data_IF_489699748905
#
_entry.id   IF_489699748905
#
_cell.length_a   1.000
_cell.length_b   1.000
_cell.length_c   1.000
_cell.angle_alpha   90.00
_cell.angle_beta   90.00
_cell.angle_gamma   90.00
#
_symmetry.space_group_name_H-M   'P 1'
#
loop_
_entity.id
_entity.type
_entity.pdbx_description
1 polymer ?
#
# COMPACT_ATOMS: atom_id res chain seq x y z
N UNK A 1 17.50 -0.30 14.80
CA UNK A 1 18.33 0.02 14.65
C UNK A 1 19.23 0.47 13.58
N UNK A 2 19.36 -0.61 12.62
CA UNK A 2 19.46 -0.79 11.20
C UNK A 2 18.75 -0.61 10.10
N UNK A 3 17.71 -1.02 10.37
CA UNK A 3 16.94 -0.14 9.34
C UNK A 3 16.54 1.18 9.69
N UNK A 4 16.42 1.87 10.58
CA UNK A 4 16.48 3.35 10.63
C UNK A 4 17.53 3.83 10.27
N UNK A 5 18.50 3.38 10.32
CA UNK A 5 20.13 3.89 10.25
C UNK A 5 20.40 4.12 8.59
N UNK A 6 20.04 2.60 7.70
CA UNK A 6 19.38 2.47 6.32
C UNK A 6 18.65 3.50 5.89
N UNK A 7 17.48 3.83 6.24
CA UNK A 7 16.41 4.87 5.89
C UNK A 7 16.91 6.24 6.35
N UNK A 8 17.64 6.84 7.07
CA UNK A 8 18.40 7.62 7.45
C UNK A 8 19.78 7.88 6.62
N UNK A 9 20.22 6.97 5.32
CA UNK A 9 21.08 7.26 4.40
C UNK A 9 20.41 7.05 3.56
N UNK A 10 19.12 6.66 3.53
CA UNK A 10 18.41 6.95 2.10
C UNK A 10 17.75 8.52 1.82
N UNK A 11 17.78 8.89 2.71
CA UNK A 11 17.21 10.08 2.88
C UNK A 11 18.46 11.37 2.77
N UNK A 12 19.83 10.94 2.60
CA UNK A 12 20.73 11.72 2.85
C UNK A 12 21.54 12.05 1.98
N UNK A 13 21.33 13.28 1.11
CA UNK A 13 21.57 13.48 -0.27
C UNK A 13 23.27 13.36 -0.40
N UNK A 14 23.91 12.65 -1.34
CA UNK A 14 25.71 11.93 -1.74
C UNK A 14 26.03 10.55 -0.59
N UNK A 15 24.79 10.07 -0.33
CA UNK A 15 24.86 9.04 0.23
C UNK A 15 24.65 7.69 -0.69
N UNK A 16 25.62 6.42 -0.77
CA UNK A 16 25.21 5.56 -1.85
C UNK A 16 23.50 5.07 -1.91
N UNK A 17 23.11 5.45 -1.03
CA UNK A 17 21.30 5.30 -0.85
C UNK A 17 20.68 6.08 -1.38
N UNK A 18 20.91 7.15 -1.18
CA UNK A 18 20.56 8.25 -1.82
C UNK A 18 19.43 8.31 -3.24
N UNK A 19 18.34 8.61 -3.63
CA UNK A 19 17.99 8.74 -4.99
C UNK A 19 17.37 10.03 -5.10
N UNK A 20 17.56 10.99 -6.44
CA UNK A 20 16.91 11.82 -6.53
C UNK A 20 15.43 11.99 -7.12
N UNK A 21 14.97 13.08 -6.78
CA UNK A 21 13.53 12.74 -7.38
C UNK A 21 13.47 12.71 -8.96
N UNK A 22 14.56 12.65 -9.67
CA UNK A 22 14.75 12.26 -11.05
C UNK A 22 14.85 10.63 -11.29
N UNK A 23 16.30 10.38 -10.43
CA UNK A 23 16.02 9.43 -10.83
C UNK A 23 14.58 8.06 -10.83
N UNK A 24 14.13 8.53 -9.07
CA UNK A 24 12.43 8.18 -8.82
C UNK A 24 11.53 8.22 -9.64
N UNK A 25 11.57 9.29 -10.44
CA UNK A 25 10.73 9.53 -11.28
C UNK A 25 10.73 8.16 -12.59
N UNK A 26 12.03 8.40 -12.96
CA UNK A 26 12.69 7.37 -14.02
C UNK A 26 11.96 6.16 -13.89
N UNK A 27 12.43 5.92 -12.49
CA UNK A 27 12.09 4.26 -12.11
C UNK A 27 10.64 4.14 -12.01
N UNK A 28 9.35 4.99 -11.32
CA UNK A 28 8.37 5.35 -11.24
C UNK A 28 7.83 4.88 -12.85
N UNK A 29 8.27 5.43 -14.17
CA UNK A 29 8.29 5.36 -15.26
C UNK A 29 8.21 3.52 -15.77
N UNK A 30 9.48 3.03 -15.83
CA UNK A 30 10.24 1.85 -15.58
C UNK A 30 8.96 0.99 -15.18
N UNK A 31 8.54 1.46 -14.15
CA UNK A 31 7.78 0.28 -13.55
C UNK A 31 6.41 0.52 -14.05
N UNK A 32 6.02 1.19 -14.52
CA UNK A 32 4.64 1.32 -15.40
C UNK A 32 3.67 2.05 -14.40
N UNK A 33 4.11 3.39 -13.40
CA UNK A 33 3.57 3.98 -12.86
C UNK A 33 3.15 5.06 -13.43
N UNK A 34 1.55 5.31 -13.54
CA UNK A 34 0.21 6.15 -14.22
C UNK A 34 -0.34 6.41 -13.26
N UNK A 35 -0.63 8.39 -13.40
CA UNK A 35 -2.07 8.68 -12.79
C UNK A 35 -3.10 8.54 -13.69
N UNK A 36 -4.19 8.73 -12.89
CA UNK A 36 -5.88 8.37 -13.40
C UNK A 36 -6.57 9.38 -12.68
N UNK A 37 -7.72 9.93 -12.86
CA UNK A 37 -8.99 9.68 -12.19
C UNK A 37 -9.91 9.00 -12.93
N UNK A 38 -10.95 9.23 -11.81
CA UNK A 38 -12.29 8.38 -12.43
C UNK A 38 -13.30 8.51 -11.85
N UNK A 39 -14.61 8.45 -12.32
CA UNK A 39 -15.51 8.61 -12.05
C UNK A 39 -16.46 7.16 -11.41
N UNK A 40 -16.35 6.62 -10.81
CA UNK A 40 -17.38 5.13 -10.13
C UNK A 40 -18.95 5.32 -10.12
N UNK A 41 -19.39 4.64 -10.43
CA UNK A 41 -20.68 4.11 -10.18
C UNK A 41 -20.78 2.65 -10.02
N UNK A 42 -21.49 2.58 -8.84
CA UNK A 42 -21.29 1.42 -8.11
C UNK A 42 -22.92 0.69 -8.36
N UNK A 43 -22.34 -0.98 -8.35
CA UNK A 43 -23.53 -1.98 -9.20
C UNK A 43 -23.73 -2.80 -7.75
N UNK A 44 -22.62 -2.40 -6.79
CA UNK A 44 -23.01 -3.09 -5.28
C UNK A 44 -23.04 -2.69 -4.10
N UNK A 45 -23.84 -2.74 -3.54
CA UNK A 45 -23.27 -2.02 -2.25
C UNK A 45 -22.19 -2.37 -1.31
N UNK A 46 -21.05 -1.71 -1.13
CA UNK A 46 -19.89 -1.90 -0.58
C UNK A 46 -20.01 -1.95 0.88
N UNK A 47 -20.70 -2.40 1.68
CA UNK A 47 -20.97 -2.42 3.09
C UNK A 47 -21.21 -4.54 3.45
N UNK A 48 -22.18 -4.81 2.26
CA UNK A 48 -22.65 -6.47 2.07
C UNK A 48 -21.90 -6.95 1.19
N UNK A 49 -21.45 -6.54 0.12
CA UNK A 49 -20.69 -6.81 -1.33
C UNK A 49 -21.92 -7.64 -2.12
N UNK A 50 -23.10 -7.38 -2.06
CA UNK A 50 -24.22 -7.84 -2.58
C UNK A 50 -24.25 -7.10 -3.97
N UNK A 51 -24.70 -7.66 -5.35
CA UNK A 51 -25.40 -6.78 -6.15
C UNK A 51 -26.70 -6.13 -5.81
N UNK A 52 -26.51 -5.05 -6.53
CA UNK A 52 -27.81 -4.30 -6.46
C UNK A 52 -28.88 -4.50 -7.59
N UNK A 53 -29.82 -3.94 -7.60
CA UNK A 53 -30.92 -4.67 -8.10
C UNK A 53 -31.11 -4.56 -9.74
N UNK A 54 -31.01 -5.38 -10.95
CA UNK A 54 -31.26 -4.80 -12.29
C UNK A 54 -32.02 -3.57 -12.97
N UNK A 55 -32.74 -2.80 -11.72
CA UNK A 55 -33.41 -1.97 -12.43
C UNK A 55 -32.38 -0.79 -11.78
N UNK A 56 -31.57 -0.55 -10.81
CA UNK A 56 -30.75 0.27 -10.12
C UNK A 56 -29.13 0.18 -10.83
N UNK A 57 -28.82 -0.55 -10.97
CA UNK A 57 -27.78 -1.13 -12.29
C UNK A 57 -28.23 -0.65 -13.57
N UNK A 58 -29.12 -0.58 -14.28
CA UNK A 58 -29.66 0.07 -15.50
C UNK A 58 -29.64 1.25 -15.42
N UNK A 59 -29.82 1.83 -14.39
CA UNK A 59 -29.80 3.50 -13.91
C UNK A 59 -28.51 4.12 -14.12
N UNK A 60 -27.66 3.45 -12.95
CA UNK A 60 -26.19 3.36 -12.83
C UNK A 60 -25.81 3.19 -14.38
N UNK A 61 -25.99 2.15 -15.72
CA UNK A 61 -25.55 2.35 -16.63
C UNK A 61 -25.76 3.56 -17.14
N UNK A 62 -27.25 3.59 -17.56
CA UNK A 62 -27.95 4.83 -18.13
C UNK A 62 -27.00 6.26 -17.68
N UNK A 63 -26.57 6.80 -16.44
CA UNK A 63 -26.19 7.70 -15.85
C UNK A 63 -24.66 7.83 -16.49
N UNK A 64 -23.86 6.40 -16.48
CA UNK A 64 -22.30 6.29 -17.08
C UNK A 64 -22.68 6.85 -18.54
N UNK A 65 -23.54 6.49 -19.40
CA UNK A 65 -23.51 6.83 -20.82
C UNK A 65 -23.78 8.11 -21.10
N UNK A 66 -24.52 8.92 -20.36
CA UNK A 66 -24.48 10.04 -20.11
C UNK A 66 -23.76 10.93 -19.73
N UNK A 67 -23.01 10.59 -18.86
CA UNK A 67 -21.80 11.08 -18.20
C UNK A 67 -20.50 11.24 -19.37
N UNK A 68 -20.69 10.03 -20.04
CA UNK A 68 -19.50 9.68 -21.04
C UNK A 68 -20.13 10.80 -22.10
N UNK A 69 -21.30 10.90 -22.81
CA UNK A 69 -21.78 11.90 -24.01
C UNK A 69 -21.20 12.97 -23.49
N UNK A 70 -21.68 13.42 -22.58
CA UNK A 70 -21.01 15.04 -21.82
C UNK A 70 -19.61 15.19 -21.56
N UNK A 71 -19.08 14.16 -21.65
CA UNK A 71 -17.15 14.34 -21.78
C UNK A 71 -16.99 14.15 -22.94
N UNK A 72 -17.02 13.48 -24.22
CA UNK A 72 -17.15 13.19 -25.71
C UNK A 72 -17.68 14.56 -26.00
N UNK A 73 -18.78 15.30 -25.41
CA UNK A 73 -19.31 16.47 -26.14
C UNK A 73 -18.04 17.65 -25.92
N UNK A 74 -17.94 17.76 -25.08
CA UNK A 74 -17.06 18.72 -24.23
C UNK A 74 -15.81 19.36 -25.20
N UNK A 75 -15.84 20.68 -25.80
CA UNK A 75 -15.44 21.15 -26.74
C UNK A 75 -14.73 22.46 -26.01
N UNK A 76 -14.66 22.81 -24.33
CA UNK A 76 -13.25 23.90 -23.83
C UNK A 76 -12.04 23.22 -23.43
N UNK A 77 -11.40 23.68 -23.11
CA UNK A 77 -9.57 23.84 -23.22
C UNK A 77 -9.21 22.91 -22.04
N UNK A 78 -10.58 22.85 -20.87
CA UNK A 78 -9.87 22.34 -19.86
C UNK A 78 -10.51 21.21 -19.61
N UNK A 79 -10.58 20.01 -20.32
CA UNK A 79 -11.20 18.52 -19.95
C UNK A 79 -11.13 18.30 -18.77
N UNK A 80 -9.96 18.17 -18.37
CA UNK A 80 -9.80 17.65 -16.73
C UNK A 80 -10.57 18.47 -15.27
N UNK A 81 -10.32 19.54 -15.68
CA UNK A 81 -11.29 20.56 -15.12
C UNK A 81 -12.84 19.74 -14.59
N UNK A 82 -13.10 20.10 -16.05
CA UNK A 82 -14.78 19.67 -16.42
C UNK A 82 -14.70 18.25 -16.05
N UNK A 83 -13.79 17.12 -15.91
CA UNK A 83 -13.90 15.54 -15.69
C UNK A 83 -13.81 15.79 -13.99
N UNK A 84 -12.69 16.76 -13.24
CA UNK A 84 -13.07 16.72 -12.16
C UNK A 84 -14.20 17.38 -11.64
N UNK A 85 -14.83 18.07 -12.05
CA UNK A 85 -16.32 18.10 -11.22
C UNK A 85 -17.23 17.74 -11.94
N UNK A 86 -17.41 16.42 -12.61
CA UNK A 86 -18.12 15.41 -12.66
C UNK A 86 -18.10 13.99 -11.83
N UNK A 87 -16.86 14.17 -11.42
CA UNK A 87 -16.20 12.89 -10.69
C UNK A 87 -16.66 13.04 -9.31
N UNK A 88 -16.53 14.76 -8.82
CA UNK A 88 -16.73 15.30 -7.45
C UNK A 88 -18.24 15.58 -7.29
N UNK A 89 -19.35 15.26 -7.91
CA UNK A 89 -20.25 15.42 -8.32
C UNK A 89 -21.17 14.07 -8.44
N UNK A 90 -20.68 12.60 -8.85
CA UNK A 90 -21.27 11.50 -9.39
C UNK A 90 -20.45 10.61 -8.88
N UNK A 91 -19.06 10.65 -8.79
CA UNK A 91 -18.39 9.50 -8.15
C UNK A 91 -18.87 9.03 -7.03
N UNK A 92 -19.12 7.75 -6.93
CA UNK A 92 -19.46 6.87 -5.56
C UNK A 92 -18.15 5.86 -5.10
N UNK A 93 -16.91 6.53 -5.67
CA UNK A 93 -15.68 6.15 -5.03
C UNK A 93 -15.40 6.90 -3.38
N UNK A 94 -15.65 5.77 -2.39
CA UNK A 94 -15.50 6.23 -0.97
C UNK A 94 -13.51 6.55 -0.96
N UNK A 95 -13.05 6.01 -2.05
CA UNK A 95 -11.10 6.27 -1.88
C UNK A 95 -11.14 7.65 -2.44
N UNK A 96 -11.92 8.36 -3.28
CA UNK A 96 -11.95 9.55 -3.66
C UNK A 96 -11.67 10.77 -2.27
N UNK A 97 -12.06 11.01 -1.52
CA UNK A 97 -12.11 11.42 -0.23
C UNK A 97 -10.35 11.73 0.75
N UNK A 98 -9.91 10.90 0.35
CA UNK A 98 -8.34 10.37 0.35
C UNK A 98 -7.55 10.99 -0.87
N UNK A 99 -8.04 11.14 -2.16
CA UNK A 99 -7.37 11.11 -3.39
C UNK A 99 -7.94 11.66 -4.44
N UNK A 100 -8.25 13.23 -4.04
CA UNK A 100 -10.13 13.97 -4.56
C UNK A 100 -9.22 14.56 -6.21
N UNK A 101 -8.19 14.26 -6.52
CA UNK A 101 -7.67 15.30 -7.85
C UNK A 101 -7.08 14.12 -8.95
N UNK A 102 -6.68 12.46 -7.90
CA UNK A 102 -6.50 11.45 -8.91
C UNK A 102 -5.25 10.48 -7.99
N UNK A 103 -5.53 9.07 -8.63
CA UNK A 103 -4.90 8.24 -8.40
C UNK A 103 -3.11 7.98 -8.95
N UNK A 104 -2.53 7.67 -8.01
CA UNK A 104 -1.21 6.90 -8.26
C UNK A 104 -1.07 5.59 -8.35
N UNK A 105 -0.84 4.89 -9.63
CA UNK A 105 -0.52 3.54 -9.24
C UNK A 105 0.43 3.24 -10.55
N UNK A 106 0.92 1.48 -9.55
CA UNK A 106 1.65 1.19 -10.87
C UNK A 106 1.15 -0.41 -11.52
N UNK A 107 1.67 -1.35 -11.89
CA UNK A 107 1.09 -2.54 -11.98
C UNK A 107 0.82 -3.53 -11.28
N UNK A 108 -0.85 -3.76 -10.60
CA UNK A 108 -1.32 -4.96 -10.47
C UNK A 108 -1.69 -4.22 -9.09
N UNK A 109 -1.86 -2.93 -8.93
CA UNK A 109 -2.53 -1.50 -7.67
C UNK A 109 -3.94 -1.69 -7.87
N UNK A 110 -4.52 -1.61 -8.69
CA UNK A 110 -6.05 -1.64 -8.82
C UNK A 110 -6.39 -2.83 -10.02
N UNK A 111 -7.79 -2.99 -9.71
CA UNK A 111 -8.55 -4.10 -10.52
C UNK A 111 -8.34 -4.03 -11.75
N UNK A 112 -8.03 -5.47 -12.61
CA UNK A 112 -7.79 -5.52 -14.02
C UNK A 112 -8.03 -4.70 -14.87
N UNK A 113 -9.37 -4.72 -15.17
CA UNK A 113 -10.61 -3.89 -15.82
C UNK A 113 -10.36 -2.32 -15.88
N UNK A 114 -9.67 -1.71 -15.09
CA UNK A 114 -9.43 -0.34 -14.92
C UNK A 114 -7.93 -0.34 -15.56
N UNK A 115 -7.06 -0.93 -14.80
CA UNK A 115 -5.66 -1.10 -15.10
C UNK A 115 -5.49 -0.97 -16.96
N UNK A 116 -5.83 -1.81 -17.20
CA UNK A 116 -5.90 -2.45 -18.49
C UNK A 116 -6.33 -1.18 -19.27
N UNK A 117 -7.43 -0.38 -18.90
CA UNK A 117 -7.79 0.49 -19.79
C UNK A 117 -7.15 1.52 -19.46
N UNK A 118 -6.94 2.46 -18.24
CA UNK A 118 -5.99 3.42 -18.16
C UNK A 118 -4.58 2.93 -18.95
N UNK A 119 -3.88 2.03 -18.95
CA UNK A 119 -2.42 1.44 -19.66
C UNK A 119 -2.91 2.12 -21.21
N UNK A 120 -3.76 2.01 -21.98
CA UNK A 120 -4.18 2.05 -23.17
C UNK A 120 -4.80 3.66 -23.51
N UNK A 121 -4.65 4.14 -22.38
CA UNK A 121 -5.21 5.71 -22.90
C UNK A 121 -3.54 6.69 -23.10
N UNK A 122 -3.75 7.77 -23.47
CA UNK A 122 -3.28 8.72 -23.90
C UNK A 122 -3.07 9.86 -22.75
N UNK A 123 -2.38 10.42 -22.22
CA UNK A 123 -2.18 11.57 -21.37
C UNK A 123 -3.57 12.52 -22.09
N UNK A 124 -4.43 12.75 -20.90
CA UNK A 124 -5.73 13.83 -21.28
C UNK A 124 -7.04 12.98 -22.10
N UNK A 125 -7.04 11.63 -22.17
CA UNK A 125 -7.80 10.70 -23.05
C UNK A 125 -8.62 10.32 -21.88
N UNK A 126 -9.89 9.92 -22.35
CA UNK A 126 -11.13 9.64 -21.82
C UNK A 126 -11.36 7.98 -22.12
N UNK A 127 -11.50 6.98 -21.05
CA UNK A 127 -11.97 5.75 -21.40
C UNK A 127 -13.29 5.66 -21.95
N UNK A 128 -13.77 4.71 -22.34
CA UNK A 128 -15.45 4.16 -23.10
C UNK A 128 -15.51 3.70 -21.36
N UNK A 129 -16.97 3.30 -21.49
CA UNK A 129 -16.91 2.78 -20.00
C UNK A 129 -16.78 1.41 -19.31
N UNK A 130 -15.41 1.52 -18.62
CA UNK A 130 -15.11 0.21 -18.08
C UNK A 130 -16.03 -0.50 -16.79
N UNK A 131 -16.69 -1.81 -17.30
CA UNK A 131 -17.14 -2.73 -15.98
C UNK A 131 -15.90 -3.27 -15.74
N UNK A 132 -16.69 -3.44 -14.19
CA UNK A 132 -15.46 -4.09 -13.20
C UNK A 132 -16.60 -4.90 -12.17
N UNK A 133 -15.65 -5.49 -11.04
CA UNK A 133 -16.40 -5.96 -10.08
C UNK A 133 -17.49 -4.76 -9.56
N UNK A 134 -16.89 -3.76 -9.20
CA UNK A 134 -17.49 -2.58 -8.12
C UNK A 134 -18.68 -1.83 -9.20
N UNK A 135 -18.44 -1.45 -10.35
CA UNK A 135 -19.13 -0.99 -11.02
C UNK A 135 -18.68 -0.75 -12.44
N UNK A 136 -19.39 0.38 -12.75
CA UNK A 136 -18.85 1.09 -14.18
C UNK A 136 -18.20 2.29 -14.14
N UNK A 137 -17.11 2.33 -14.39
CA UNK A 137 -15.99 3.26 -14.75
C UNK A 137 -15.79 4.31 -15.57
N UNK A 138 -15.53 5.48 -15.59
CA UNK A 138 -15.08 6.14 -16.66
C UNK A 138 -14.01 6.61 -16.58
N UNK A 139 -12.82 6.71 -16.94
CA UNK A 139 -11.11 6.71 -16.59
C UNK A 139 -10.61 7.90 -17.58
N UNK A 140 -10.46 9.12 -16.56
CA UNK A 140 -9.19 10.30 -17.28
C UNK A 140 -7.80 9.50 -17.16
N UNK A 141 -7.16 9.34 -18.31
CA UNK A 141 -5.77 9.04 -17.83
C UNK A 141 -4.96 10.29 -17.40
N UNK A 142 -4.05 11.11 -16.80
CA UNK A 142 -3.96 11.94 -16.67
C UNK A 142 -1.68 12.21 -16.44
N UNK A 143 -1.28 13.18 -16.83
CA UNK A 143 -0.13 13.49 -17.09
C UNK A 143 0.74 12.99 -15.39
N UNK A 144 1.75 11.76 -15.67
CA UNK A 144 2.30 11.67 -14.10
C UNK A 144 2.05 13.01 -13.37
N UNK A 145 1.69 12.54 -12.04
CA UNK A 145 1.85 13.35 -11.33
C UNK A 145 3.28 13.09 -10.47
N UNK A 146 4.41 13.93 -10.77
CA UNK A 146 5.87 13.34 -10.13
C UNK A 146 5.86 13.78 -8.81
N UNK A 147 5.26 14.39 -8.30
CA UNK A 147 5.56 14.74 -6.78
C UNK A 147 5.19 13.00 -6.05
N UNK A 148 3.80 12.96 -6.14
CA UNK A 148 3.49 11.67 -5.94
C UNK A 148 3.79 10.37 -6.63
N UNK A 149 4.44 10.34 -7.77
CA UNK A 149 4.84 9.36 -8.32
C UNK A 149 6.61 8.80 -7.11
N UNK A 150 7.18 9.95 -6.98
CA UNK A 150 7.98 10.10 -5.96
C UNK A 150 8.25 9.83 -4.62
N UNK A 151 7.19 9.77 -3.83
CA UNK A 151 6.51 9.29 -2.49
C UNK A 151 5.94 7.72 -2.91
N UNK A 152 5.31 7.21 -3.97
CA UNK A 152 4.82 6.33 -4.35
C UNK A 152 6.00 4.96 -4.07
N UNK A 153 7.02 5.62 -4.84
CA UNK A 153 7.98 4.52 -5.15
C UNK A 153 9.38 4.48 -4.76
N UNK A 154 9.40 5.68 -3.80
CA UNK A 154 10.48 5.91 -2.99
C UNK A 154 11.39 4.46 -1.93
N UNK A 155 10.34 4.24 -1.39
CA UNK A 155 10.14 2.56 -0.45
C UNK A 155 10.69 1.59 -1.07
N UNK A 156 9.76 1.14 -2.55
CA UNK A 156 10.59 0.23 -3.10
C UNK A 156 11.76 0.26 -3.81
N UNK A 157 12.44 1.17 -4.53
CA UNK A 157 13.50 1.60 -5.21
C UNK A 157 14.56 1.50 -3.96
N UNK A 158 14.36 2.14 -2.94
CA UNK A 158 15.43 1.94 -1.72
C UNK A 158 15.78 0.05 -1.24
N UNK A 159 14.38 -0.43 -1.24
CA UNK A 159 14.28 -1.80 -0.88
C UNK A 159 15.19 -2.74 -2.06
N UNK A 160 14.52 -2.52 -3.60
CA UNK A 160 15.53 -3.36 -4.73
C UNK A 160 16.87 -3.06 -4.32
N UNK A 161 17.23 -1.47 -4.08
CA UNK A 161 18.22 -1.17 -4.09
C UNK A 161 19.44 -2.07 -3.07
N UNK A 162 19.08 -1.93 -2.02
CA UNK A 162 19.58 -3.11 -0.78
C UNK A 162 19.58 -4.26 -1.29
N UNK A 163 18.60 -5.07 -1.92
CA UNK A 163 18.44 -6.12 -2.37
C UNK A 163 19.79 -6.62 -3.20
N UNK A 164 19.87 -5.27 -4.24
CA UNK A 164 21.07 -5.62 -5.08
C UNK A 164 22.20 -5.34 -4.72
N UNK A 165 22.51 -4.88 -3.67
CA UNK A 165 23.71 -4.34 -2.88
C UNK A 165 24.36 -5.84 -1.98
N UNK A 166 23.17 -6.21 -1.48
CA UNK A 166 23.47 -7.45 -0.86
C UNK A 166 23.81 -9.03 -1.75
N UNK A 167 22.98 -9.05 -3.06
CA UNK A 167 23.09 -10.07 -3.65
C UNK A 167 24.51 -9.72 -4.34
N UNK A 168 25.09 -8.85 -4.30
CA UNK A 168 26.87 -8.10 -5.34
C UNK A 168 27.47 -8.16 -4.47
N UNK A 169 27.23 -7.91 -2.38
CA UNK A 169 28.19 -8.38 -1.48
C UNK A 169 28.72 -9.52 -1.44
N UNK A 170 29.88 -10.11 -1.61
CA UNK A 170 30.89 -11.18 -1.52
C UNK A 170 30.90 -11.22 0.14
N UNK A 171 29.80 -11.75 0.90
CA UNK A 171 29.43 -12.28 1.96
C UNK A 171 30.83 -13.64 2.28
N UNK A 172 31.74 -13.14 2.89
CA UNK A 172 32.84 -13.92 3.18
C UNK A 172 31.91 -14.48 4.41
N UNK A 173 31.37 -15.17 4.99
CA UNK A 173 30.84 -16.07 6.51
C UNK A 173 32.65 -16.41 7.04
N UNK A 174 32.66 -15.08 8.09
CA UNK A 174 33.36 -16.03 9.34
C UNK A 174 33.68 -17.28 9.33
N UNK A 175 34.55 -18.49 9.22
CA UNK A 175 34.66 -19.91 9.31
C UNK A 175 34.63 -20.50 10.62
N UNK A 176 34.59 -19.34 11.14
CA UNK A 176 33.73 -19.51 13.23
C UNK A 176 32.31 -19.56 12.93
N UNK A 177 31.46 -18.65 12.19
CA UNK A 177 30.27 -18.66 12.50
C UNK A 177 29.54 -20.10 11.55
N UNK A 178 30.43 -20.34 10.88
CA UNK A 178 30.39 -21.83 9.38
C UNK A 178 30.41 -22.58 10.61
N UNK A 179 31.13 -23.19 11.43
CA UNK A 179 31.39 -23.76 12.00
C UNK A 179 30.02 -24.30 13.69
N UNK A 180 29.44 -23.11 13.60
CA UNK A 180 27.95 -22.58 14.64
C UNK A 180 26.99 -23.39 14.42
N UNK A 181 26.57 -24.61 14.78
CA UNK A 181 25.82 -25.46 15.05
C UNK A 181 24.38 -25.00 15.49
N UNK A 182 23.72 -23.86 15.10
CA UNK A 182 22.50 -23.32 15.24
C UNK A 182 21.57 -24.32 16.52
N UNK A 183 21.75 -25.81 16.50
CA UNK A 183 20.62 -26.44 17.37
C UNK A 183 21.75 -26.31 18.27
N UNK A 184 22.65 -26.65 18.74
CA UNK A 184 23.57 -26.18 19.55
C UNK A 184 23.26 -25.44 20.50
N UNK A 185 23.44 -23.49 19.63
CA UNK A 185 23.60 -22.75 20.26
C UNK A 185 21.68 -22.64 20.79
N UNK A 186 20.68 -23.07 20.31
CA UNK A 186 19.37 -22.94 20.40
C UNK A 186 19.13 -23.75 21.45
N UNK A 187 19.74 -25.07 21.90
CA UNK A 187 19.46 -26.46 22.94
C UNK A 187 20.68 -25.54 24.02
N UNK A 188 21.62 -24.65 24.08
CA UNK A 188 22.63 -23.88 25.04
C UNK A 188 21.77 -23.25 25.48
N UNK A 189 21.30 -22.12 24.75
CA UNK A 189 20.30 -21.23 25.28
C UNK A 189 18.99 -21.17 26.06
N UNK A 190 18.25 -22.68 25.45
CA UNK A 190 17.13 -23.33 25.95
C UNK A 190 17.58 -23.72 27.39
N UNK A 191 18.65 -24.15 27.54
CA UNK A 191 19.00 -24.52 28.84
C UNK A 191 19.31 -23.28 29.60
N UNK A 192 20.03 -22.03 29.05
CA UNK A 192 20.33 -21.24 30.51
C UNK A 192 18.78 -20.80 30.54
N UNK A 193 17.92 -20.34 30.14
CA UNK A 193 16.22 -19.79 30.47
C UNK A 193 15.80 -21.18 31.31
N UNK A 194 16.00 -22.26 31.35
CA UNK A 194 15.58 -23.27 32.03
C UNK A 194 15.66 -22.85 33.86
N UNK A 195 17.58 -22.39 33.12
CA UNK A 195 17.89 -22.36 34.79
C UNK A 195 17.53 -21.45 35.61
N UNK A 196 17.02 -20.05 35.20
CA UNK A 196 16.32 -19.07 35.59
C UNK A 196 15.04 -19.44 36.28
N UNK A 197 14.32 -20.73 36.13
CA UNK A 197 13.02 -21.21 36.00
C UNK A 197 12.54 -21.37 37.83
N UNK A 198 13.96 -22.06 38.25
CA UNK A 198 13.79 -22.62 39.30
C UNK A 198 14.78 -22.11 41.03
N UNK A 199 14.63 -20.56 40.54
CA UNK A 199 15.06 -19.76 41.58
C UNK A 199 14.13 -19.50 42.41
N UNK A 200 13.50 -19.25 42.68
CA UNK A 200 12.56 -19.21 43.66
C UNK A 200 11.46 -20.29 44.30
N UNK A 201 11.66 -21.36 45.31
CA UNK A 201 11.35 -21.98 46.37
C UNK A 201 12.08 -21.43 47.33
N UNK A 202 12.02 -20.36 48.10
CA UNK A 202 12.41 -20.11 49.84
C UNK A 202 11.16 -20.33 50.39
N UNK A 203 11.25 -21.61 50.99
CA UNK A 203 10.95 -21.80 52.63
C UNK A 203 9.77 -20.76 53.09
N UNK A 204 8.90 -21.32 53.36
CA UNK A 204 7.50 -21.05 54.21
C UNK A 204 7.27 -21.81 55.21
N UNK A 205 7.95 -22.86 56.29
CA UNK A 205 8.10 -23.44 57.36
C UNK A 205 8.16 -22.63 58.47
N UNK A 206 7.20 -22.52 59.19
CA UNK A 206 7.08 -22.55 60.66
C UNK A 206 6.73 -20.96 61.03
N UNK A 207 5.16 -21.05 61.79
CA UNK A 207 5.15 -21.49 63.23
C UNK A 207 3.37 -21.27 63.56
N UNK A 208 3.43 -22.42 63.87
CA UNK A 208 2.20 -22.44 64.83
C UNK A 208 2.17 -22.47 66.10
N UNK A 209 1.34 -21.56 66.75
CA UNK A 209 0.88 -21.32 68.24
C UNK A 209 0.34 -19.83 68.55
N UNK A 210 -0.48 -20.18 68.79
CA UNK A 210 -1.00 -20.40 70.33
C UNK A 210 -2.18 -18.91 70.72
N UNK A 211 -3.79 -19.85 71.13
CA UNK A 211 -4.42 -19.04 71.87
C UNK A 211 -5.47 -18.12 71.73
N UNK A 212 -6.13 -17.90 72.16
CA UNK A 212 -7.20 -18.19 73.25
C UNK A 212 -7.66 -16.84 73.47
N UNK A 213 -8.73 -16.53 73.79
CA UNK A 213 -9.89 -16.13 74.99
C UNK A 213 -10.05 -14.47 74.26
N UNK A 214 -11.06 -13.97 74.67
CA UNK A 214 -12.35 -13.50 75.06
C UNK A 214 -12.94 -12.79 74.87
N UNK A 215 -14.44 -12.97 74.69
CA UNK A 215 -15.49 -12.14 75.25
C UNK A 215 -15.68 -10.47 75.30
N UNK A 216 -16.42 -9.68 74.23
CA UNK A 216 -17.72 -9.08 74.64
C UNK A 216 -18.56 -8.89 73.47
#
# INVERSE_FOLDING_TARGET
YLYSALEELAATEGSSLYATDEQLIAYAAEQGYMTADHILLLTRDMSTYQELDDETKAEKKALAEELKAKLDAYTGDDLIGYFTELADEYSEDSGRAGNPECYIFGSGLMVEEFESAAATLGEGEVSEIVESYYGYHIILRKPLDEAKAVDAVRETYFSGLLESRIEDAAVEMNPMVEALDLVDIYDAFSLLMDTDADGDTADDTATENGQEAAES
#
